data_IF_748995289262
#
_entry.id   IF_748995289262
#
_cell.length_a   1.000
_cell.length_b   1.000
_cell.length_c   1.000
_cell.angle_alpha   90.00
_cell.angle_beta   90.00
_cell.angle_gamma   90.00
#
_symmetry.space_group_name_H-M   'P 1'
#
loop_
_entity.id
_entity.type
_entity.pdbx_description
1 polymer ?
#
# COMPACT_ATOMS: atom_id res chain seq x y z
N UNK A 1 -14.69 -5.48 -35.83
CA UNK A 1 -13.60 -6.51 -35.72
C UNK A 1 -13.30 -6.71 -34.53
N UNK A 2 -13.15 -8.32 -34.63
CA UNK A 2 -13.58 -9.05 -33.20
C UNK A 2 -12.38 -8.46 -31.98
N UNK A 3 -13.31 -8.22 -30.84
CA UNK A 3 -12.57 -8.07 -29.13
C UNK A 3 -12.41 -9.23 -29.00
N UNK A 4 -10.95 -10.20 -29.82
CA UNK A 4 -10.72 -10.80 -28.77
C UNK A 4 -9.93 -9.82 -27.38
N UNK A 5 -10.55 -9.55 -26.25
CA UNK A 5 -9.68 -9.14 -25.17
C UNK A 5 -8.62 -10.24 -24.71
N UNK A 6 -7.66 -9.74 -24.67
CA UNK A 6 -6.33 -10.34 -24.68
C UNK A 6 -6.52 -11.23 -22.63
N UNK A 7 -6.93 -11.97 -22.67
CA UNK A 7 -7.50 -13.06 -21.18
C UNK A 7 -6.42 -13.16 -20.66
N UNK A 8 -4.95 -12.73 -21.07
CA UNK A 8 -3.56 -13.12 -20.55
C UNK A 8 -3.65 -11.48 -19.76
N UNK A 9 -3.87 -10.18 -19.81
CA UNK A 9 -3.30 -9.12 -19.22
C UNK A 9 -4.54 -9.40 -17.26
N UNK A 10 -5.48 -9.52 -17.36
CA UNK A 10 -6.15 -9.60 -16.25
C UNK A 10 -6.35 -10.77 -15.60
N UNK A 11 -6.28 -10.70 -14.04
CA UNK A 11 -6.23 -11.94 -12.76
C UNK A 11 -7.77 -12.68 -13.55
N UNK A 12 -7.55 -14.19 -13.55
CA UNK A 12 -8.60 -15.12 -13.64
C UNK A 12 -10.03 -15.36 -13.36
N UNK A 13 -9.76 -14.47 -11.96
CA UNK A 13 -11.10 -14.59 -10.94
C UNK A 13 -11.42 -13.56 -11.03
N UNK A 14 -11.13 -12.23 -11.89
CA UNK A 14 -11.99 -11.10 -12.46
C UNK A 14 -12.37 -10.72 -13.48
N UNK A 15 -12.31 -11.87 -14.10
CA UNK A 15 -12.91 -12.51 -16.07
C UNK A 15 -14.15 -12.54 -15.88
N UNK A 16 -15.02 -13.44 -14.82
CA UNK A 16 -16.36 -13.32 -14.81
C UNK A 16 -17.08 -12.81 -13.38
N UNK A 17 -17.78 -11.56 -13.62
CA UNK A 17 -18.66 -11.27 -12.30
C UNK A 17 -19.27 -12.21 -11.79
N UNK A 18 -19.20 -12.41 -10.77
CA UNK A 18 -20.42 -13.19 -9.67
C UNK A 18 -21.53 -12.72 -9.89
N UNK A 19 -22.48 -14.01 -9.93
CA UNK A 19 -23.93 -13.77 -10.59
C UNK A 19 -24.56 -12.63 -9.02
N UNK A 20 -24.56 -12.38 -8.18
CA UNK A 20 -25.16 -11.54 -7.36
C UNK A 20 -24.64 -10.28 -7.26
N UNK A 21 -24.24 -9.52 -8.50
CA UNK A 21 -23.55 -8.31 -8.84
C UNK A 21 -24.65 -8.30 -9.84
N UNK A 22 -26.22 -8.18 -9.57
CA UNK A 22 -26.82 -8.00 -10.57
C UNK A 22 -27.64 -6.51 -9.89
N UNK A 23 -28.86 -6.34 -11.15
CA UNK A 23 -29.60 -4.95 -10.98
C UNK A 23 -30.56 -4.88 -9.63
N UNK A 24 -30.74 -5.73 -8.91
CA UNK A 24 -31.25 -6.10 -7.79
C UNK A 24 -30.51 -5.11 -6.95
N UNK A 25 -28.98 -5.71 -6.31
CA UNK A 25 -27.93 -5.86 -5.62
C UNK A 25 -27.77 -3.84 -6.01
N UNK A 26 -27.14 -3.46 -7.14
CA UNK A 26 -27.08 -2.11 -7.73
C UNK A 26 -28.04 -1.00 -7.34
N UNK A 27 -29.31 -1.47 -7.40
CA UNK A 27 -30.28 -0.75 -6.61
C UNK A 27 -30.29 -0.30 -5.36
N UNK A 28 -29.80 -1.38 -5.08
CA UNK A 28 -29.73 -1.03 -3.46
C UNK A 28 -28.38 -0.14 -3.13
N UNK A 29 -27.17 -0.70 -3.47
CA UNK A 29 -26.15 0.16 -3.39
C UNK A 29 -26.16 1.83 -3.90
N UNK A 30 -27.03 2.25 -5.07
CA UNK A 30 -27.56 3.23 -5.11
C UNK A 30 -28.30 3.35 -4.56
N UNK A 31 -29.52 3.62 -4.39
CA UNK A 31 -30.10 3.97 -3.26
C UNK A 31 -29.64 4.61 -1.78
N UNK A 32 -29.15 3.81 -1.41
CA UNK A 32 -28.40 3.78 -0.23
C UNK A 32 -26.96 5.46 -0.31
N UNK A 33 -26.54 5.44 -1.54
CA UNK A 33 -25.63 6.65 -2.18
C UNK A 33 -26.24 7.71 -2.26
N UNK A 34 -27.13 7.54 -3.09
CA UNK A 34 -28.07 8.72 -3.34
C UNK A 34 -29.17 9.04 -2.75
N UNK A 35 -29.16 8.63 -1.53
CA UNK A 35 -30.88 8.36 -0.57
C UNK A 35 -32.13 9.35 -1.23
N UNK A 36 -32.18 8.12 -2.24
CA UNK A 36 -33.74 8.30 -2.58
C UNK A 36 -34.09 6.79 -3.22
N UNK A 37 -35.33 6.54 -2.52
CA UNK A 37 -36.22 5.10 -2.81
C UNK A 37 -36.24 4.43 -4.17
N UNK A 38 -36.04 5.79 -5.15
CA UNK A 38 -36.78 5.23 -6.37
C UNK A 38 -35.75 5.24 -7.20
N UNK A 39 -35.10 3.84 -7.31
CA UNK A 39 -33.71 3.93 -8.15
C UNK A 39 -34.63 2.52 -8.93
N UNK A 40 -33.95 2.66 -10.39
CA UNK A 40 -34.52 1.35 -11.26
C UNK A 40 -32.87 2.07 -11.78
N UNK A 41 -32.18 -0.04 -11.63
CA UNK A 41 -31.07 -0.18 -12.52
C UNK A 41 -31.25 -0.23 -13.94
N UNK A 42 -31.30 0.36 -15.00
CA UNK A 42 -31.09 -0.07 -16.77
C UNK A 42 -30.19 -0.96 -17.13
N UNK A 43 -29.10 -0.54 -16.87
CA UNK A 43 -27.76 -1.44 -17.36
C UNK A 43 -26.54 -1.45 -17.17
N UNK A 44 -25.99 -2.87 -17.08
CA UNK A 44 -25.61 -3.32 -16.16
C UNK A 44 -23.95 -3.82 -16.94
N UNK A 45 -22.47 -3.04 -17.15
CA UNK A 45 -21.62 -3.61 -17.98
C UNK A 45 -20.46 -3.67 -16.74
N UNK A 46 -20.17 -5.06 -16.53
CA UNK A 46 -18.89 -5.51 -15.74
C UNK A 46 -17.54 -5.76 -16.96
N UNK A 47 -16.69 -5.51 -16.49
CA UNK A 47 -15.60 -5.56 -16.75
C UNK A 47 -14.27 -5.96 -15.38
N UNK A 48 -12.84 -6.50 -15.71
CA UNK A 48 -12.15 -6.67 -14.90
C UNK A 48 -11.66 -5.00 -14.24
N UNK A 49 -10.92 -4.52 -12.91
CA UNK A 49 -10.45 -3.59 -12.78
C UNK A 49 -9.24 -3.32 -12.58
N UNK A 50 -8.28 -4.03 -12.60
CA UNK A 50 -6.98 -4.19 -12.28
C UNK A 50 -6.22 -5.00 -13.51
N UNK A 51 -5.11 -4.43 -13.85
CA UNK A 51 -4.04 -5.59 -14.76
C UNK A 51 -3.50 -6.75 -13.52
N UNK A 52 -3.29 -7.73 -14.52
CA UNK A 52 -2.75 -9.22 -13.76
C UNK A 52 -1.50 -8.29 -12.76
N UNK A 53 -1.46 -9.12 -11.71
CA UNK A 53 -0.62 -9.03 -10.39
C UNK A 53 -0.98 -7.68 -9.84
N UNK A 54 -2.15 -7.22 -9.85
CA UNK A 54 -2.33 -6.18 -9.08
C UNK A 54 -3.24 -5.84 -8.03
N UNK A 55 -3.51 -5.64 -6.78
CA UNK A 55 -4.65 -5.97 -5.45
C UNK A 55 -4.40 -7.52 -5.69
N UNK A 56 -3.40 -8.03 -5.34
CA UNK A 56 -3.05 -9.55 -4.88
C UNK A 56 -4.38 -10.04 -3.98
N UNK A 57 -4.76 -9.16 -2.79
CA UNK A 57 -5.50 -9.85 -2.03
C UNK A 57 -6.96 -9.57 -1.84
N UNK A 58 -7.37 -9.51 -3.45
CA UNK A 58 -8.83 -8.98 -3.70
C UNK A 58 -8.77 -9.36 -5.23
N UNK A 59 -10.47 -9.67 -5.13
CA UNK A 59 -10.90 -9.84 -6.78
C UNK A 59 -11.32 -8.08 -7.14
N UNK A 60 -11.30 -7.70 -7.93
CA UNK A 60 -11.80 -6.38 -8.68
C UNK A 60 -12.75 -6.03 -9.85
N UNK A 61 -13.39 -5.55 -9.87
CA UNK A 61 -14.38 -5.31 -10.88
C UNK A 61 -15.06 -3.84 -11.16
N UNK A 62 -15.31 -3.73 -12.70
CA UNK A 62 -15.39 -2.34 -12.93
C UNK A 62 -16.73 -2.74 -13.15
N UNK A 63 -17.50 -1.53 -12.81
CA UNK A 63 -18.97 -1.58 -13.70
C UNK A 63 -19.27 -0.60 -13.06
N UNK A 64 -19.74 -0.31 -14.78
CA UNK A 64 -20.51 0.69 -15.27
C UNK A 64 -22.65 0.82 -15.62
N UNK A 65 -22.70 1.44 -14.77
CA UNK A 65 -24.13 1.73 -14.12
C UNK A 65 -25.15 2.48 -14.36
N UNK A 66 -25.85 2.18 -15.67
CA UNK A 66 -26.86 3.61 -15.84
C UNK A 66 -28.20 2.54 -15.07
N UNK A 67 -28.74 4.06 -14.78
CA UNK A 67 -29.98 3.91 -13.24
C UNK A 67 -30.70 5.26 -14.38
N UNK A 68 -32.04 5.00 -13.21
CA UNK A 68 -33.22 6.10 -13.26
C UNK A 68 -33.51 6.56 -11.89
N UNK A 69 -33.92 7.64 -11.47
CA UNK A 69 -33.91 8.49 -10.51
C UNK A 69 -35.07 9.46 -10.79
N UNK A 70 -35.79 9.64 -9.85
CA UNK A 70 -37.21 11.06 -9.88
C UNK A 70 -36.01 12.65 -10.90
N UNK A 71 -34.90 12.34 -10.50
CA UNK A 71 -34.27 13.81 -11.07
C UNK A 71 -33.65 13.22 -12.24
N UNK A 72 -34.09 12.22 -12.75
CA UNK A 72 -33.51 11.72 -14.35
C UNK A 72 -32.90 10.70 -14.96
N UNK A 73 -31.81 10.13 -15.84
CA UNK A 73 -31.34 9.24 -16.06
C UNK A 73 -30.04 9.55 -16.02
N UNK A 74 -29.01 8.90 -15.10
CA UNK A 74 -27.69 8.82 -14.69
C UNK A 74 -27.07 7.43 -15.04
N UNK A 75 -25.32 7.70 -15.01
CA UNK A 75 -24.61 6.54 -15.39
C UNK A 75 -23.45 6.94 -14.22
N UNK A 76 -22.98 5.88 -13.60
CA UNK A 76 -21.93 6.00 -12.53
C UNK A 76 -20.89 4.86 -12.88
N UNK A 77 -20.02 4.88 -13.02
CA UNK A 77 -18.51 3.67 -13.17
C UNK A 77 -18.07 3.60 -11.60
N UNK A 78 -18.29 2.34 -11.34
CA UNK A 78 -17.97 2.04 -10.07
C UNK A 78 -16.41 0.68 -9.90
N UNK A 79 -15.46 1.03 -8.80
CA UNK A 79 -14.80 -0.36 -8.23
C UNK A 79 -15.49 -1.08 -7.61
N UNK A 80 -15.72 -2.56 -7.94
CA UNK A 80 -16.31 -3.13 -6.63
C UNK A 80 -14.99 -4.29 -6.30
N UNK A 81 -14.56 -3.87 -5.11
CA UNK A 81 -13.63 -4.97 -4.51
C UNK A 81 -14.16 -5.93 -3.65
N UNK A 82 -14.07 -7.31 -3.71
CA UNK A 82 -14.78 -8.34 -2.92
C UNK A 82 -13.68 -9.28 -2.57
N UNK A 83 -14.06 -10.13 -2.31
CA UNK A 83 -13.22 -11.84 -1.80
C UNK A 83 -13.27 -12.69 -2.58
N UNK A 84 -12.68 -13.34 -3.16
CA UNK A 84 -12.76 -14.41 -4.07
C UNK A 84 -13.34 -15.75 -3.55
N UNK A 85 -14.18 -16.14 -4.57
CA UNK A 85 -15.43 -17.26 -4.17
C UNK A 85 -14.45 -18.44 -4.24
N UNK A 86 -13.45 -18.49 -5.45
CA UNK A 86 -13.16 -19.67 -5.52
C UNK A 86 -12.22 -20.14 -4.62
N UNK A 87 -12.00 -21.42 -4.42
CA UNK A 87 -10.55 -21.89 -3.87
C UNK A 87 -9.14 -22.25 -3.90
N UNK A 88 -8.49 -21.58 -3.39
CA UNK A 88 -7.16 -21.31 -3.58
C UNK A 88 -6.07 -20.50 -2.68
N UNK A 89 -4.76 -20.34 -2.69
CA UNK A 89 -3.83 -19.48 -1.65
C UNK A 89 -4.36 -18.65 -1.36
N UNK A 90 -4.63 -17.40 -1.92
CA UNK A 90 -5.40 -16.36 -1.80
C UNK A 90 -7.06 -16.55 -0.81
N UNK A 91 -7.65 -17.28 -1.15
CA UNK A 91 -8.87 -17.99 0.14
C UNK A 91 -8.16 -18.28 1.30
N UNK A 92 -7.35 -19.10 0.89
CA UNK A 92 -6.62 -19.88 2.83
C UNK A 92 -6.07 -18.68 3.62
N UNK A 93 -5.46 -18.08 2.83
CA UNK A 93 -4.76 -17.04 3.27
C UNK A 93 -5.14 -15.87 4.00
N UNK A 94 -6.55 -15.58 3.32
CA UNK A 94 -7.31 -14.32 3.87
C UNK A 94 -8.79 -14.53 3.76
N UNK A 95 -9.33 -15.39 3.73
CA UNK A 95 -10.61 -15.92 4.54
C UNK A 95 -10.99 -15.34 5.56
N UNK A 96 -10.43 -15.28 6.72
CA UNK A 96 -10.65 -15.20 8.11
C UNK A 96 -9.74 -13.43 8.30
N UNK A 97 -9.70 -12.87 7.42
CA UNK A 97 -8.31 -12.13 7.77
C UNK A 97 -9.03 -10.91 7.86
N UNK A 98 -8.12 -10.01 8.95
CA UNK A 98 -8.71 -8.46 9.18
C UNK A 98 -8.79 -7.34 8.32
N UNK A 99 -7.56 -7.57 6.86
CA UNK A 99 -7.40 -6.99 6.11
C UNK A 99 -9.02 -6.15 5.68
N UNK A 100 -9.98 -7.06 5.43
CA UNK A 100 -11.31 -5.91 4.73
C UNK A 100 -11.93 -5.43 6.03
N UNK A 101 -12.04 -5.62 7.17
CA UNK A 101 -12.51 -4.64 8.35
C UNK A 101 -11.80 -3.32 8.17
N UNK A 102 -10.03 -3.49 8.35
CA UNK A 102 -9.14 -2.84 8.12
C UNK A 102 -9.58 -1.17 7.34
N UNK A 103 -9.73 -2.24 6.52
CA UNK A 103 -9.86 -1.30 4.76
C UNK A 103 -11.50 -0.54 4.85
N UNK A 104 -12.49 -0.81 5.42
CA UNK A 104 -14.01 -0.61 5.21
C UNK A 104 -13.70 0.45 6.77
N UNK A 105 -12.68 0.17 7.28
CA UNK A 105 -12.97 1.33 8.71
C UNK A 105 -12.44 2.54 8.22
N UNK A 106 -11.07 2.23 7.22
CA UNK A 106 -10.33 3.48 6.66
C UNK A 106 -11.07 3.85 5.83
N UNK A 107 -11.72 3.63 4.93
CA UNK A 107 -12.40 4.64 4.38
C UNK A 107 -13.80 5.26 4.36
N UNK A 108 -14.44 4.30 5.95
CA UNK A 108 -15.87 4.91 6.14
C UNK A 108 -15.68 5.71 7.58
N UNK A 109 -14.73 5.66 8.21
CA UNK A 109 -14.40 6.38 9.47
C UNK A 109 -13.40 7.03 9.99
N UNK A 110 -12.32 6.80 8.64
CA UNK A 110 -10.81 7.51 9.27
C UNK A 110 -10.65 8.48 8.23
N UNK A 111 -10.61 8.44 6.82
CA UNK A 111 -10.52 9.33 5.43
C UNK A 111 -11.33 10.08 6.05
N UNK A 112 -12.69 10.06 5.98
CA UNK A 112 -13.57 11.12 6.43
C UNK A 112 -13.30 11.84 7.22
N UNK A 113 -12.64 11.78 8.60
CA UNK A 113 -12.62 12.32 9.61
C UNK A 113 -11.16 13.11 9.33
N UNK A 114 -10.20 12.50 8.70
CA UNK A 114 -8.80 13.26 8.62
C UNK A 114 -9.29 14.61 8.01
N UNK A 115 -9.66 13.93 6.31
CA UNK A 115 -10.04 15.28 5.76
C UNK A 115 -10.81 16.03 6.38
N UNK A 116 -11.74 16.00 7.15
CA UNK A 116 -12.64 16.95 7.90
C UNK A 116 -11.39 17.87 8.91
N UNK A 117 -10.52 17.36 9.47
CA UNK A 117 -9.90 17.95 10.43
C UNK A 117 -8.89 18.74 9.53
N UNK A 118 -8.10 18.28 8.34
CA UNK A 118 -7.72 19.65 7.18
C UNK A 118 -8.66 20.25 7.20
N UNK A 119 -10.14 20.32 6.20
CA UNK A 119 -10.75 21.42 5.57
C UNK A 119 -10.67 22.42 6.71
N UNK A 120 -11.01 21.92 8.13
CA UNK A 120 -10.72 23.30 9.30
C UNK A 120 -10.16 24.08 9.38
N UNK A 121 -8.65 23.90 9.05
CA UNK A 121 -7.75 24.72 8.49
C UNK A 121 -7.41 25.07 7.25
N UNK A 122 -8.66 24.93 5.96
CA UNK A 122 -8.54 25.72 5.06
C UNK A 122 -7.94 24.63 4.17
N UNK A 123 -7.41 23.43 4.18
CA UNK A 123 -6.69 22.41 3.66
C UNK A 123 -7.82 21.78 3.03
N UNK A 124 -7.81 21.30 1.56
CA UNK A 124 -8.78 20.69 0.93
C UNK A 124 -7.96 19.29 0.51
N UNK A 125 -7.23 18.96 1.04
CA UNK A 125 -6.51 17.43 0.57
C UNK A 125 -7.57 16.48 0.61
N UNK A 126 -7.85 15.46 -0.06
CA UNK A 126 -8.81 14.19 -0.62
C UNK A 126 -7.79 12.84 -0.45
N UNK A 127 -7.76 12.49 0.45
CA UNK A 127 -6.57 11.27 0.86
C UNK A 127 -6.82 10.27 0.24
N UNK A 128 -8.05 9.69 -0.26
CA UNK A 128 -8.30 8.36 -0.43
C UNK A 128 -9.73 8.47 -1.48
N UNK A 129 -9.80 7.57 -2.24
CA UNK A 129 -11.00 7.37 -3.32
C UNK A 129 -12.71 7.25 -2.20
N UNK A 130 -13.46 8.05 -2.89
CA UNK A 130 -14.92 7.99 -2.31
C UNK A 130 -15.63 6.35 -1.86
N UNK A 131 -15.52 6.19 -0.85
CA UNK A 131 -16.29 5.00 -0.85
C UNK A 131 -17.59 5.16 -0.89
N UNK A 132 -18.56 4.40 -2.01
CA UNK A 132 -19.99 4.88 -2.06
C UNK A 132 -21.01 3.66 -1.29
N UNK A 133 -20.38 2.41 -1.01
CA UNK A 133 -21.36 1.39 -0.13
C UNK A 133 -19.83 -0.06 -0.06
N UNK A 134 -20.51 -0.34 1.38
CA UNK A 134 -19.89 -1.10 2.12
C UNK A 134 -20.48 -2.41 2.54
N UNK A 135 -20.15 -3.59 2.81
CA UNK A 135 -20.82 -4.56 3.67
C UNK A 135 -19.19 -5.49 4.30
N UNK A 136 -19.90 -6.03 5.37
CA UNK A 136 -19.11 -7.08 5.85
C UNK A 136 -19.81 -8.47 5.44
N UNK A 137 -21.40 -8.39 5.65
CA UNK A 137 -22.42 -9.02 5.82
C UNK A 137 -23.71 -9.24 4.86
N UNK A 138 -24.08 -9.92 4.22
CA UNK A 138 -23.26 -11.37 4.04
C UNK A 138 -21.98 -11.93 3.26
N UNK A 139 -21.83 -10.74 2.68
CA UNK A 139 -20.50 -10.88 1.68
C UNK A 139 -19.65 -9.16 2.39
N UNK A 140 -18.21 -9.09 2.14
CA UNK A 140 -17.43 -8.51 2.57
C UNK A 140 -16.85 -7.49 0.97
N UNK A 141 -17.45 -6.80 0.76
CA UNK A 141 -17.91 -5.80 -0.37
C UNK A 141 -17.28 -4.15 -0.09
N UNK A 142 -16.34 -3.60 -0.97
CA UNK A 142 -16.44 -2.48 -1.03
C UNK A 142 -16.55 -1.85 -2.21
N UNK A 143 -17.44 -0.94 -2.49
CA UNK A 143 -17.42 0.07 -3.73
C UNK A 143 -17.28 1.17 -3.94
N UNK A 144 -16.40 1.75 -4.56
CA UNK A 144 -15.83 2.85 -4.91
C UNK A 144 -16.01 4.12 -6.07
N UNK A 145 -16.01 5.16 -5.66
CA UNK A 145 -15.97 5.61 -7.05
C UNK A 145 -14.95 5.83 -8.22
N UNK A 146 -14.85 5.35 -9.84
CA UNK A 146 -14.54 5.13 -10.38
C UNK A 146 -13.36 6.65 -11.04
N UNK A 147 -12.11 6.14 -10.37
CA UNK A 147 -10.90 7.42 -10.80
C UNK A 147 -10.64 7.71 -12.01
N UNK A 148 -10.53 6.39 -12.89
CA UNK A 148 -10.31 6.42 -14.15
C UNK A 148 -10.79 7.65 -15.08
N UNK A 149 -11.87 7.78 -14.93
CA UNK A 149 -13.30 8.75 -15.59
C UNK A 149 -12.32 10.12 -15.11
N UNK A 150 -12.04 10.41 -13.81
CA UNK A 150 -11.63 11.37 -13.24
C UNK A 150 -10.28 11.81 -13.82
N UNK A 151 -9.55 11.18 -14.65
CA UNK A 151 -8.05 11.42 -15.12
C UNK A 151 -7.08 10.89 -14.77
N UNK A 152 -7.48 10.04 -13.52
CA UNK A 152 -6.10 9.50 -12.58
C UNK A 152 -5.87 8.17 -13.50
N UNK A 153 -4.69 7.51 -13.14
CA UNK A 153 -3.80 6.73 -14.13
C UNK A 153 -2.64 5.90 -12.84
N UNK A 154 -2.92 4.56 -12.98
CA UNK A 154 -2.15 3.87 -12.05
C UNK A 154 -0.43 4.09 -12.92
N UNK A 155 0.79 4.27 -12.22
CA UNK A 155 1.97 4.17 -12.53
C UNK A 155 2.70 3.29 -12.91
N UNK A 156 2.86 2.75 -14.07
CA UNK A 156 3.62 1.37 -14.51
C UNK A 156 4.60 1.44 -15.00
N UNK A 157 4.99 1.77 -15.85
CA UNK A 157 6.30 1.66 -16.82
C UNK A 157 7.31 3.04 -16.43
N UNK A 158 7.48 3.77 -15.75
CA UNK A 158 8.56 4.41 -14.60
C UNK A 158 8.66 4.88 -13.85
N UNK A 159 9.71 5.34 -13.24
CA UNK A 159 9.54 5.81 -11.91
C UNK A 159 9.11 6.82 -11.52
N UNK A 160 8.61 7.26 -10.32
CA UNK A 160 7.94 8.74 -10.02
C UNK A 160 9.04 9.56 -9.89
N UNK A 161 8.47 11.16 -10.48
CA UNK A 161 9.36 12.15 -10.48
C UNK A 161 9.01 12.69 -9.13
N UNK A 162 10.39 13.74 -8.77
CA UNK A 162 10.79 14.07 -7.85
C UNK A 162 9.45 14.79 -6.84
N UNK A 163 8.79 15.85 -8.18
CA UNK A 163 7.30 16.08 -7.94
C UNK A 163 6.00 15.05 -7.16
N UNK A 164 6.16 14.45 -8.34
CA UNK A 164 4.72 13.37 -7.81
C UNK A 164 5.24 12.52 -6.48
N UNK A 165 6.93 12.27 -6.11
CA UNK A 165 7.31 11.54 -4.75
C UNK A 165 6.71 12.54 -3.78
N UNK A 166 7.21 14.29 -3.90
CA UNK A 166 6.65 14.71 -3.15
C UNK A 166 5.40 14.99 -2.58
N UNK A 167 4.60 15.03 -3.71
CA UNK A 167 3.02 15.49 -3.46
C UNK A 167 2.50 13.38 -2.52
N UNK A 168 2.91 12.65 -3.28
CA UNK A 168 2.99 11.05 -2.39
C UNK A 168 2.79 11.73 -0.98
N UNK A 169 4.47 12.13 -0.90
CA UNK A 169 4.59 12.62 0.58
C UNK A 169 4.05 13.22 1.40
N UNK A 170 3.53 14.07 0.66
CA UNK A 170 2.45 14.89 1.24
C UNK A 170 0.81 14.59 1.77
N UNK A 171 0.54 13.21 1.41
CA UNK A 171 -1.03 13.19 1.65
C UNK A 171 -0.28 12.05 2.80
N UNK A 172 0.93 11.38 2.92
CA UNK A 172 1.24 10.60 4.02
C UNK A 172 1.05 11.45 5.50
N UNK A 173 2.68 12.78 5.23
CA UNK A 173 2.50 13.02 6.01
C UNK A 173 1.53 13.61 6.71
N UNK A 174 0.62 14.14 5.62
CA UNK A 174 -0.76 14.66 6.54
C UNK A 174 -1.81 13.62 7.31
N UNK A 175 -1.74 12.47 6.55
CA UNK A 175 -2.73 11.43 7.01
C UNK A 175 -1.32 11.23 8.51
N UNK A 176 -0.55 10.74 8.61
CA UNK A 176 0.63 10.38 10.07
C UNK A 176 0.46 11.62 10.74
N UNK A 177 0.43 13.21 10.76
CA UNK A 177 0.19 13.98 11.25
C UNK A 177 -1.46 14.31 12.48
N UNK A 178 -2.10 13.81 11.57
CA UNK A 178 -3.69 14.16 12.07
C UNK A 178 -3.50 12.22 13.14
N UNK A 179 -3.31 11.26 12.75
CA UNK A 179 -3.18 9.92 13.22
C UNK A 179 -2.31 10.33 14.71
N UNK A 180 -1.40 10.90 14.51
CA UNK A 180 -0.44 11.07 15.49
C UNK A 180 -1.40 12.28 16.50
N UNK A 181 -1.77 13.51 16.45
CA UNK A 181 -2.62 14.07 17.30
C UNK A 181 -3.44 12.81 17.40
N UNK A 182 -4.87 12.39 16.95
CA UNK A 182 -5.40 11.58 17.37
C UNK A 182 -4.93 10.19 18.52
N UNK A 183 -3.62 9.77 18.35
CA UNK A 183 -3.87 9.22 18.91
C UNK A 183 -3.27 9.64 20.87
N UNK A 184 -3.03 10.62 20.67
CA UNK A 184 -2.53 11.68 22.00
C UNK A 184 -3.64 12.09 22.51
N UNK A 185 -4.83 12.49 21.87
CA UNK A 185 -5.72 13.24 22.06
C UNK A 185 -7.30 12.34 21.97
N UNK A 186 -7.41 11.77 21.36
CA UNK A 186 -8.22 10.20 21.07
C UNK A 186 -7.73 9.15 20.92
N UNK A 187 -7.55 8.23 21.61
CA UNK A 187 -6.57 6.76 21.10
C UNK A 187 -7.93 6.06 21.05
N UNK A 188 -9.10 5.93 21.27
CA UNK A 188 -10.09 5.13 20.85
C UNK A 188 -10.66 5.21 19.98
N UNK A 189 -10.49 6.13 19.35
CA UNK A 189 -10.98 6.41 17.97
C UNK A 189 -10.00 5.23 16.76
N UNK A 190 -9.01 5.57 17.24
CA UNK A 190 -7.92 4.09 16.43
C UNK A 190 -7.77 3.15 17.22
N UNK A 191 -8.03 2.37 18.14
CA UNK A 191 -7.64 1.72 18.73
C UNK A 191 -8.23 0.22 17.92
N UNK A 192 -9.14 0.10 17.08
CA UNK A 192 -9.38 -1.18 16.20
C UNK A 192 -7.85 -1.35 15.24
N UNK A 193 -7.07 -0.04 14.82
CA UNK A 193 -5.80 -0.68 13.96
C UNK A 193 -5.01 -1.21 14.68
N UNK A 194 -4.93 -2.65 15.15
CA UNK A 194 -3.94 -3.31 15.46
C UNK A 194 -3.38 -4.18 14.34
N UNK A 195 -3.90 -5.05 13.96
CA UNK A 195 -3.20 -5.83 12.80
C UNK A 195 -2.88 -5.47 11.67
N UNK A 196 -1.67 -6.04 11.48
CA UNK A 196 -0.59 -5.12 10.21
C UNK A 196 -0.10 -6.55 9.75
N UNK A 197 1.03 -6.84 8.64
CA UNK A 197 1.62 -8.03 8.05
C UNK A 197 1.73 -8.92 8.76
N UNK A 198 2.68 -9.10 9.92
CA UNK A 198 2.99 -10.07 10.61
C UNK A 198 2.03 -10.90 11.73
N UNK A 199 0.48 -10.23 11.38
CA UNK A 199 -0.92 -11.00 12.16
C UNK A 199 -1.69 -11.71 11.00
N UNK A 200 -0.77 -11.77 9.68
CA UNK A 200 -1.49 -12.50 8.45
C UNK A 200 -1.86 -13.77 9.23
N UNK A 201 -2.13 -14.88 9.19
CA UNK A 201 -2.19 -16.05 9.70
C UNK A 201 -1.43 -16.80 8.57
N UNK A 202 -0.62 -17.88 8.50
CA UNK A 202 0.30 -18.66 8.33
C UNK A 202 1.91 -17.07 7.72
N UNK A 203 1.52 -15.98 7.67
CA UNK A 203 2.81 -15.11 7.22
C UNK A 203 4.20 -15.17 7.31
N UNK A 204 4.72 -15.55 8.21
CA UNK A 204 6.05 -15.95 8.58
C UNK A 204 6.41 -16.93 7.98
N UNK A 205 5.77 -18.41 8.39
CA UNK A 205 5.99 -19.62 7.62
C UNK A 205 6.01 -19.83 6.18
N UNK A 206 5.15 -18.46 5.32
CA UNK A 206 4.93 -18.94 4.34
C UNK A 206 6.51 -19.00 3.29
N UNK A 207 6.53 -19.78 2.67
CA UNK A 207 8.05 -20.25 1.46
C UNK A 207 8.49 -18.76 1.51
N UNK A 208 7.86 -17.90 0.70
CA UNK A 208 8.76 -16.51 0.22
C UNK A 208 8.94 -15.73 1.25
N UNK A 209 8.55 -15.76 2.70
CA UNK A 209 9.02 -14.77 4.01
C UNK A 209 10.04 -15.92 4.13
N UNK A 210 10.23 -17.28 5.19
CA UNK A 210 11.13 -17.65 5.21
C UNK A 210 12.23 -18.13 4.37
N UNK A 211 12.70 -18.34 2.69
CA UNK A 211 13.13 -18.41 2.55
C UNK A 211 13.91 -17.05 1.84
N UNK A 212 13.57 -15.93 2.22
CA UNK A 212 14.18 -14.85 1.53
C UNK A 212 15.27 -14.67 1.67
N UNK A 213 15.99 -14.46 3.18
CA UNK A 213 16.97 -14.22 3.62
C UNK A 213 18.38 -15.07 2.93
N UNK A 214 17.93 -16.58 2.78
CA UNK A 214 18.81 -17.61 2.48
C UNK A 214 19.05 -17.43 0.82
N UNK A 215 17.90 -17.12 -0.08
CA UNK A 215 17.78 -16.62 -1.30
C UNK A 215 18.70 -15.93 -1.26
N UNK A 216 18.99 -14.91 -0.78
CA UNK A 216 19.75 -13.42 -0.43
C UNK A 216 21.40 -13.67 -0.13
N UNK A 217 21.63 -14.64 0.72
CA UNK A 217 23.11 -14.74 1.07
C UNK A 217 23.42 -15.81 -0.26
N UNK A 218 22.05 -16.74 -0.40
CA UNK A 218 22.56 -17.86 -1.55
C UNK A 218 23.61 -17.04 -2.92
N UNK A 219 22.71 -15.48 -3.20
CA UNK A 219 22.97 -15.05 -4.25
C UNK A 219 24.73 -14.26 -4.02
N UNK A 220 24.45 -13.57 -2.87
CA UNK A 220 25.38 -13.34 -2.45
C UNK A 220 27.28 -13.40 -2.20
N UNK A 221 26.78 -15.02 -1.86
CA UNK A 221 27.96 -16.14 -1.85
C UNK A 221 28.64 -16.22 -3.71
N UNK A 222 27.59 -16.47 -4.30
CA UNK A 222 27.96 -16.55 -5.99
C UNK A 222 28.73 -15.47 -6.84
N UNK A 223 28.14 -13.93 -6.28
CA UNK A 223 29.06 -12.62 -6.62
C UNK A 223 30.25 -12.34 -5.81
N UNK A 224 31.32 -12.65 -6.71
CA UNK A 224 32.56 -11.97 -5.99
C UNK A 224 32.37 -10.74 -5.51
N UNK A 225 31.88 -10.03 -6.38
CA UNK A 225 31.58 -8.40 -5.09
C UNK A 225 31.17 -8.22 -4.13
N UNK A 226 30.08 -8.81 -4.03
CA UNK A 226 29.14 -8.97 -2.41
C UNK A 226 29.95 -9.72 -1.59
N UNK A 227 30.78 -10.81 -1.65
CA UNK A 227 31.45 -12.06 -1.15
C UNK A 227 31.56 -11.46 0.70
N UNK A 228 32.26 -10.10 0.28
CA UNK A 228 32.45 -9.46 2.09
C UNK A 228 31.30 -9.60 2.87
N UNK A 229 30.17 -9.35 2.12
CA UNK A 229 28.76 -9.28 3.09
C UNK A 229 28.26 -10.60 3.82
N UNK A 230 28.84 -11.72 2.94
CA UNK A 230 28.35 -13.17 3.53
C UNK A 230 28.07 -13.33 5.02
N UNK A 231 29.50 -13.23 5.61
CA UNK A 231 29.34 -12.97 7.16
C UNK A 231 28.25 -12.47 7.60
N UNK A 232 28.32 -11.07 7.39
CA UNK A 232 27.22 -10.32 8.14
C UNK A 232 25.60 -10.92 7.92
N UNK A 233 25.53 -11.00 6.85
CA UNK A 233 23.68 -11.15 6.44
C UNK A 233 23.96 -13.12 7.42
N UNK A 234 24.76 -14.03 7.21
CA UNK A 234 24.26 -15.05 8.24
C UNK A 234 24.27 -14.80 9.53
N UNK A 235 24.97 -14.10 10.21
CA UNK A 235 24.67 -13.83 11.42
C UNK A 235 23.09 -13.11 11.96
N UNK A 236 23.03 -12.15 11.08
CA UNK A 236 21.72 -11.66 10.58
C UNK A 236 20.06 -12.61 10.69
N UNK A 237 20.52 -13.53 10.12
CA UNK A 237 19.72 -14.22 9.42
C UNK A 237 19.05 -15.03 10.98
N UNK A 238 19.52 -15.08 11.68
CA UNK A 238 19.61 -15.60 13.25
C UNK A 238 17.98 -14.92 13.74
N UNK A 239 17.85 -13.89 13.61
CA UNK A 239 16.48 -13.04 14.52
C UNK A 239 15.91 -12.18 13.58
N UNK A 240 16.72 -11.27 12.61
CA UNK A 240 16.16 -10.42 11.65
C UNK A 240 14.46 -10.63 11.75
N UNK A 241 14.26 -11.94 11.71
CA UNK A 241 12.58 -11.59 11.02
C UNK A 241 11.31 -11.54 12.31
N UNK A 242 12.37 -11.80 13.39
CA UNK A 242 11.77 -11.74 14.91
C UNK A 242 11.81 -10.12 15.17
N UNK A 243 13.40 -9.56 14.91
CA UNK A 243 13.03 -8.60 15.21
C UNK A 243 12.57 -7.44 14.40
N UNK A 244 12.45 -7.51 12.93
CA UNK A 244 11.19 -6.97 12.24
C UNK A 244 9.85 -6.54 12.97
N UNK A 245 9.40 -8.29 12.92
CA UNK A 245 8.36 -8.28 13.81
C UNK A 245 7.86 -7.31 14.92
N UNK A 246 8.65 -7.34 15.98
CA UNK A 246 9.12 -6.84 17.40
C UNK A 246 9.18 -4.82 16.54
N UNK A 247 9.29 -4.61 15.67
CA UNK A 247 9.53 -3.19 15.24
C UNK A 247 8.13 -2.81 14.92
N UNK A 248 7.28 -3.49 13.76
CA UNK A 248 6.18 -3.65 13.48
C UNK A 248 5.48 -3.83 14.61
N UNK A 249 5.31 -4.25 15.52
CA UNK A 249 4.42 -4.61 16.98
C UNK A 249 4.62 -3.74 17.68
N UNK A 250 5.55 -2.88 17.61
CA UNK A 250 6.49 -2.15 18.80
C UNK A 250 4.97 -1.51 19.68
N UNK A 251 4.20 -0.32 18.47
CA UNK A 251 3.31 0.07 19.58
C UNK A 251 2.51 -0.71 20.25
N UNK A 252 1.85 -1.48 20.55
CA UNK A 252 1.27 -2.49 20.62
C UNK A 252 1.83 -3.63 22.42
N UNK A 253 2.83 -3.93 21.86
CA UNK A 253 3.91 -5.19 22.56
C UNK A 253 4.89 -4.17 23.55
N UNK A 254 5.37 -3.24 22.98
CA UNK A 254 6.65 -2.74 23.75
C UNK A 254 6.89 -1.05 23.46
N UNK A 255 5.66 -0.39 23.67
CA UNK A 255 5.77 1.00 23.85
C UNK A 255 6.54 1.80 24.04
N UNK A 256 7.74 2.63 23.24
CA UNK A 256 8.26 3.23 24.05
C UNK A 256 8.12 4.75 24.14
N UNK A 257 8.27 5.75 25.30
CA UNK A 257 7.82 6.52 26.00
C UNK A 257 8.28 7.60 24.91
N UNK A 258 9.39 7.71 23.76
CA UNK A 258 10.19 8.37 22.99
C UNK A 258 9.56 8.61 21.25
N UNK A 259 8.70 6.93 21.64
CA UNK A 259 8.91 6.45 19.97
C UNK A 259 7.52 7.48 19.48
N UNK A 260 7.56 7.45 17.88
CA UNK A 260 6.86 8.18 17.30
C UNK A 260 5.77 7.17 16.40
N UNK A 261 4.69 7.17 17.00
CA UNK A 261 3.87 6.72 16.42
C UNK A 261 2.94 7.14 15.70
N UNK A 262 2.14 6.59 14.69
CA UNK A 262 1.15 7.02 13.68
C UNK A 262 0.22 6.19 13.34
N UNK A 263 -1.21 6.13 12.58
CA UNK A 263 -1.33 5.10 12.00
C UNK A 263 -0.97 5.08 10.47
N UNK A 264 0.11 4.26 10.14
CA UNK A 264 0.79 3.68 8.79
C UNK A 264 -0.20 3.21 7.69
N UNK A 265 -0.43 3.58 6.45
CA UNK A 265 -0.60 2.88 5.76
C UNK A 265 -0.66 1.38 5.49
N UNK A 266 0.74 1.10 6.19
CA UNK A 266 1.36 -0.29 5.69
C UNK A 266 1.24 -1.23 4.43
N UNK A 267 1.14 -0.59 3.14
CA UNK A 267 1.13 -1.14 2.10
C UNK A 267 1.93 0.38 1.27
N UNK A 268 2.35 0.54 1.78
CA UNK A 268 2.95 1.92 0.63
C UNK A 268 3.57 2.04 -0.93
N UNK A 269 3.41 1.81 -1.79
CA UNK A 269 3.67 1.15 -2.93
C UNK A 269 3.28 1.78 -4.06
N UNK A 270 3.66 2.23 -4.90
CA UNK A 270 3.38 2.72 -6.45
C UNK A 270 2.23 2.59 -6.63
N UNK A 271 2.43 0.92 -7.28
CA UNK A 271 0.85 0.84 -7.52
C UNK A 271 -0.51 0.76 -6.67
N UNK A 272 -0.49 1.18 -5.80
CA UNK A 272 -1.48 1.58 -4.84
C UNK A 272 -1.77 2.97 -4.65
N UNK A 273 -1.24 3.67 -5.75
CA UNK A 273 -1.60 4.84 -5.70
C UNK A 273 -1.77 5.19 -7.31
N UNK A 274 -2.62 6.12 -7.58
CA UNK A 274 -3.10 6.59 -9.01
C UNK A 274 -2.46 8.44 -8.92
N UNK A 275 -2.52 8.41 -10.18
CA UNK A 275 -1.84 10.29 -10.84
C UNK A 275 -2.40 10.48 -11.57
N UNK A 276 -2.99 12.08 -11.36
CA UNK A 276 -3.86 12.95 -12.52
C UNK A 276 -2.82 13.45 -12.95
N UNK A 277 -3.09 13.76 -14.00
CA UNK A 277 -2.29 14.88 -15.18
C UNK A 277 -2.79 15.63 -15.57
N UNK A 278 -2.93 16.76 -16.09
CA UNK A 278 -3.42 17.79 -17.22
C UNK A 278 -3.58 17.41 -18.59
N UNK A 279 -5.02 16.74 -18.92
CA UNK A 279 -5.26 16.15 -20.21
C UNK A 279 -4.62 17.15 -21.28
N UNK A 280 -4.11 18.77 -21.26
CA UNK A 280 -4.06 19.60 -22.29
C UNK A 280 -2.42 19.72 -22.31
N UNK A 281 -1.78 19.74 -21.14
CA UNK A 281 -0.54 19.75 -21.24
C UNK A 281 0.62 18.59 -20.31
N UNK A 282 0.01 17.75 -19.78
CA UNK A 282 0.39 16.33 -19.45
C UNK A 282 1.31 16.87 -17.61
N UNK A 283 1.20 18.02 -17.33
CA UNK A 283 1.26 18.24 -16.19
C UNK A 283 1.04 17.78 -14.98
N UNK A 284 1.81 16.97 -13.92
CA UNK A 284 1.73 16.63 -12.42
C UNK A 284 0.31 17.19 -12.41
N UNK A 285 -0.98 16.71 -11.45
CA UNK A 285 -1.65 17.65 -10.69
C UNK A 285 -2.22 17.29 -9.45
N UNK A 286 -2.25 15.53 -9.33
CA UNK A 286 -2.93 15.21 -8.17
C UNK A 286 -2.12 13.62 -7.66
N UNK A 287 -2.46 13.21 -6.73
CA UNK A 287 -2.43 11.46 -6.26
C UNK A 287 -3.28 11.29 -5.67
N UNK A 288 -3.26 9.71 -6.11
CA UNK A 288 -4.75 9.36 -5.05
C UNK A 288 -3.83 8.32 -4.49
N UNK A 289 -4.02 7.94 -3.11
CA UNK A 289 -3.63 6.81 -1.96
C UNK A 289 -4.95 5.74 -2.16
N UNK A 290 -4.61 4.75 -2.34
CA UNK A 290 -5.73 3.32 -2.14
C UNK A 290 -5.15 2.45 -1.21
N UNK A 291 -5.64 1.50 -1.45
CA UNK A 291 -5.91 0.12 -0.54
C UNK A 291 -5.20 0.11 0.81
N UNK A 292 -5.96 0.55 1.62
CA UNK A 292 -5.37 0.80 2.81
C UNK A 292 -5.58 -0.55 3.71
N UNK A 293 -5.79 -1.75 3.34
CA UNK A 293 -6.10 -2.80 3.72
C UNK A 293 -4.97 -3.20 5.15
N UNK A 294 -4.10 -3.20 4.75
CA UNK A 294 -2.80 -3.03 5.64
C UNK A 294 -2.36 -1.95 7.04
N UNK A 295 -3.26 -0.93 6.44
CA UNK A 295 -3.21 0.26 8.03
C UNK A 295 -3.43 -0.51 9.40
N UNK A 296 -2.45 0.04 10.49
CA UNK A 296 -1.81 -0.33 11.45
C UNK A 296 -1.82 0.87 11.89
N UNK A 297 -1.58 1.22 13.41
CA UNK A 297 -0.72 1.66 14.38
C UNK A 297 0.70 1.02 14.61
N UNK A 298 1.48 2.26 14.35
CA UNK A 298 3.17 1.29 14.29
C UNK A 298 3.92 3.10 14.24
N UNK A 299 5.37 2.60 14.51
CA UNK A 299 5.96 3.93 14.37
C UNK A 299 6.27 4.54 13.06
N UNK A 300 6.20 5.53 12.57
CA UNK A 300 6.16 6.45 11.72
C UNK A 300 7.10 6.06 10.86
N UNK A 301 8.10 5.45 11.03
CA UNK A 301 9.36 4.86 10.22
C UNK A 301 9.05 3.53 9.44
N UNK A 302 7.85 2.96 9.37
CA UNK A 302 7.17 1.41 8.57
C UNK A 302 7.25 2.25 7.35
N UNK A 303 6.06 3.12 6.88
CA UNK A 303 5.43 3.49 5.59
C UNK A 303 7.01 3.57 5.20
N UNK A 304 7.74 4.64 5.77
CA UNK A 304 9.01 5.72 5.04
C UNK A 304 10.17 4.74 4.68
N UNK A 305 10.47 3.78 5.41
CA UNK A 305 11.46 1.94 4.94
C UNK A 305 10.92 1.65 4.11
N UNK A 306 9.47 1.07 4.52
CA UNK A 306 9.12 0.42 2.88
C UNK A 306 8.85 1.52 1.62
N UNK A 307 8.52 2.29 1.59
CA UNK A 307 9.04 3.55 0.36
C UNK A 307 10.18 3.68 -0.23
N UNK A 308 11.26 3.69 0.61
CA UNK A 308 12.78 3.54 0.01
C UNK A 308 13.00 2.58 -0.88
N UNK A 309 11.92 1.77 -0.60
CA UNK A 309 11.90 0.15 -1.45
C UNK A 309 11.11 -0.30 -2.49
N UNK A 310 9.91 -0.17 -2.28
CA UNK A 310 8.69 -0.25 -3.04
C UNK A 310 8.02 1.15 -3.59
N UNK A 311 8.62 2.28 -3.65
CA UNK A 311 7.99 3.25 -3.96
C UNK A 311 9.16 4.12 -4.89
N UNK A 312 10.81 4.22 -4.38
CA UNK A 312 11.70 5.26 -4.66
C UNK A 312 12.42 4.99 -5.75
N UNK A 313 12.20 4.79 -7.20
CA UNK A 313 13.22 4.91 -8.00
C UNK A 313 14.61 4.48 -7.93
N UNK A 314 15.84 4.32 -8.59
CA UNK A 314 16.89 3.97 -8.15
C UNK A 314 17.55 5.22 -8.16
N UNK A 315 17.41 6.13 -9.05
CA UNK A 315 18.33 7.86 -8.78
C UNK A 315 18.09 8.08 -7.21
N UNK A 316 16.51 8.17 -7.24
CA UNK A 316 15.61 8.73 -5.98
C UNK A 316 16.30 8.03 -4.80
N UNK A 317 16.59 6.87 -4.73
CA UNK A 317 17.12 5.84 -3.91
C UNK A 317 18.27 5.69 -3.41
N UNK A 318 19.26 5.78 -4.60
CA UNK A 318 20.51 6.56 -4.10
C UNK A 318 21.17 7.51 -3.71
N UNK A 319 20.29 8.37 -4.39
CA UNK A 319 20.99 9.86 -4.27
C UNK A 319 20.40 10.58 -2.96
N UNK A 320 19.21 11.23 -3.44
CA UNK A 320 17.87 11.51 -2.65
C UNK A 320 17.15 11.56 -1.55
N UNK A 321 17.27 9.89 -0.97
CA UNK A 321 15.98 9.23 -0.21
C UNK A 321 16.31 10.31 1.03
N UNK A 322 17.20 10.40 1.79
CA UNK A 322 17.15 11.78 2.70
C UNK A 322 16.58 12.38 2.96
N UNK A 323 16.78 13.36 1.53
CA UNK A 323 16.34 14.69 1.16
C UNK A 323 14.31 14.33 1.38
N UNK A 324 13.93 13.40 0.41
CA UNK A 324 12.62 12.90 0.28
C UNK A 324 11.76 12.43 2.05
N UNK A 325 12.89 12.06 2.64
CA UNK A 325 12.42 11.23 4.30
C UNK A 325 12.34 13.47 4.71
N UNK A 326 13.33 13.83 4.94
CA UNK A 326 12.97 14.97 5.35
C UNK A 326 12.16 16.06 4.96
N UNK A 327 12.15 15.70 4.19
CA UNK A 327 10.65 16.78 3.05
C UNK A 327 9.69 16.49 3.70
N UNK A 328 9.49 14.98 3.56
CA UNK A 328 8.25 14.20 4.40
C UNK A 328 8.20 14.27 6.07
N UNK A 329 9.04 13.93 6.76
CA UNK A 329 8.93 14.86 8.00
C UNK A 329 8.74 16.36 8.07
N UNK A 330 9.44 17.26 7.43
CA UNK A 330 8.35 19.18 7.40
C UNK A 330 7.36 19.18 7.18
N UNK A 331 6.87 18.66 6.16
CA UNK A 331 5.18 18.55 6.14
C UNK A 331 4.56 17.73 6.98
N UNK A 332 5.08 17.08 7.63
CA UNK A 332 4.43 16.24 8.99
C UNK A 332 4.09 17.45 10.55
N UNK A 333 5.47 17.89 10.71
CA UNK A 333 5.72 18.28 11.64
C UNK A 333 4.70 20.13 11.26
N UNK A 334 4.82 20.67 10.21
CA UNK A 334 4.02 21.65 9.52
C UNK A 334 2.54 21.31 9.74
N UNK A 335 2.10 20.01 9.13
CA UNK A 335 0.76 19.63 9.36
C UNK A 335 0.31 20.16 10.46
N UNK A 336 1.21 18.80 11.77
CA UNK A 336 0.71 19.05 13.44
C UNK A 336 0.87 20.59 13.66
N UNK A 337 1.49 21.53 13.04
CA UNK A 337 1.35 23.00 13.68
C UNK A 337 -0.39 23.63 12.89
N UNK A 338 0.05 23.23 12.09
CA UNK A 338 -1.16 23.60 11.31
C UNK A 338 -3.05 23.24 11.67
N UNK A 339 -2.72 22.21 11.96
CA UNK A 339 -4.31 20.86 12.92
C UNK A 339 -4.30 21.85 14.49
N UNK A 340 -3.48 22.29 14.90
CA UNK A 340 -3.16 22.72 15.96
C UNK A 340 -3.15 21.57 17.21
N UNK A 341 -1.82 20.91 16.74
CA UNK A 341 -1.39 19.84 17.94
C UNK A 341 -0.94 20.87 18.65
N UNK A 342 -1.05 20.27 20.35
CA UNK A 342 -0.46 20.87 21.64
C UNK A 342 0.66 20.38 22.44
N UNK A 343 0.94 18.68 22.00
CA UNK A 343 2.13 18.60 22.55
C UNK A 343 3.42 18.73 21.86
N UNK A 344 3.79 17.88 22.17
CA UNK A 344 5.48 18.16 22.26
C UNK A 344 5.71 17.69 20.83
N UNK A 345 6.17 18.65 19.73
CA UNK A 345 6.09 18.47 18.49
C UNK A 345 7.79 17.84 18.07
N UNK A 346 7.61 16.39 17.40
CA UNK A 346 8.81 15.90 16.22
C UNK A 346 9.81 16.71 16.24
N UNK A 347 11.24 15.97 16.38
CA UNK A 347 12.46 16.43 15.98
C UNK A 347 13.09 15.55 14.98
N UNK A 348 13.65 16.45 13.95
CA UNK A 348 14.26 15.54 13.12
C UNK A 348 15.67 14.61 13.81
N UNK A 349 16.02 15.39 14.69
CA UNK A 349 17.40 14.63 15.33
C UNK A 349 16.56 12.77 15.74
N UNK A 350 15.65 13.03 16.80
CA UNK A 350 15.14 12.00 17.28
C UNK A 350 14.41 11.00 16.34
N UNK A 351 13.62 11.29 15.06
CA UNK A 351 13.27 10.81 13.46
C UNK A 351 14.53 9.72 13.06
N UNK A 352 15.94 10.65 12.41
CA UNK A 352 16.33 9.41 12.54
C UNK A 352 17.05 8.85 12.75
N UNK A 353 17.58 9.09 14.33
CA UNK A 353 17.48 8.30 15.45
C UNK A 353 16.39 6.76 14.96
N UNK A 354 14.97 7.18 15.31
CA UNK A 354 14.50 5.77 15.11
C UNK A 354 14.21 5.78 13.78
N UNK A 355 14.53 5.97 13.13
CA UNK A 355 15.02 5.30 10.92
C UNK A 355 16.10 4.13 11.51
N UNK A 356 17.23 4.62 12.44
CA UNK A 356 18.75 3.67 12.27
C UNK A 356 18.29 2.67 13.28
N UNK A 357 17.59 2.34 14.50
CA UNK A 357 17.15 2.27 14.82
C UNK A 357 15.66 0.52 14.44
N UNK A 358 15.75 0.96 13.58
CA UNK A 358 14.48 0.09 12.65
C UNK A 358 15.12 -0.52 11.52
N UNK A 359 16.84 -1.17 11.68
CA UNK A 359 17.35 -1.78 11.04
C UNK A 359 17.02 -2.94 10.37
N UNK A 360 16.37 -3.80 11.46
CA UNK A 360 15.89 -5.39 11.05
C UNK A 360 14.51 -4.99 10.30
N UNK A 361 14.37 -4.05 10.15
CA UNK A 361 13.53 -4.15 9.07
C UNK A 361 13.21 -3.31 7.63
N UNK A 362 14.57 -2.83 7.53
CA UNK A 362 14.94 -2.45 6.50
C UNK A 362 15.78 -3.91 5.64
N UNK A 363 16.33 -4.20 6.43
CA UNK A 363 17.02 -5.86 6.06
C UNK A 363 15.79 -6.95 5.53
N UNK A 364 14.61 -6.92 6.35
CA UNK A 364 13.60 -7.90 6.13
C UNK A 364 13.13 -7.26 4.43
N UNK A 365 13.02 -6.42 4.60
CA UNK A 365 12.27 -5.77 2.88
C UNK A 365 13.51 -5.44 2.01
N UNK A 366 14.78 -5.37 2.20
CA UNK A 366 15.81 -5.56 1.20
C UNK A 366 16.29 -6.86 1.10
N UNK A 367 15.86 -7.83 1.50
CA UNK A 367 16.25 -9.63 1.40
C UNK A 367 15.28 -10.14 0.97
N UNK A 368 13.73 -9.48 1.29
CA UNK A 368 12.90 -10.33 1.08
C UNK A 368 11.86 -10.05 -0.30
N UNK A 369 11.68 -8.75 0.20
CA UNK A 369 11.10 -8.18 -0.79
C UNK A 369 10.79 -7.25 -2.13
N UNK A 370 12.26 -6.38 -1.93
CA UNK A 370 12.91 -5.73 -3.04
C UNK A 370 13.48 -6.48 -4.26
N UNK A 371 13.63 -8.29 -3.75
CA UNK A 371 14.28 -8.29 -5.32
C UNK A 371 13.13 -8.80 -6.22
N UNK A 372 11.86 -8.86 -5.36
CA UNK A 372 10.63 -9.22 -6.19
C UNK A 372 10.25 -7.76 -7.09
N UNK A 373 10.26 -6.97 -6.41
CA UNK A 373 9.95 -5.37 -6.67
C UNK A 373 10.67 -5.82 -8.40
N UNK A 374 12.20 -5.35 -7.96
CA UNK A 374 12.67 -5.44 -9.14
C UNK A 374 13.03 -6.50 -10.10
N UNK A 375 12.49 -7.83 -9.94
CA UNK A 375 12.01 -8.73 -11.10
C UNK A 375 10.39 -8.21 -12.07
N UNK A 376 9.23 -7.86 -10.80
CA UNK A 376 8.31 -7.01 -11.34
C UNK A 376 8.85 -5.99 -12.28
N UNK A 377 9.95 -5.10 -11.93
CA UNK A 377 9.63 -3.78 -12.91
C UNK A 377 10.67 -4.15 -14.48
N UNK A 378 11.84 -5.11 -13.62
CA UNK A 378 12.31 -5.42 -15.09
C UNK A 378 11.72 -6.61 -16.03
N UNK A 379 11.26 -7.47 -15.23
CA UNK A 379 10.59 -8.77 -16.49
C UNK A 379 9.51 -9.05 -16.21
N UNK A 380 8.50 -7.65 -15.96
CA UNK A 380 7.10 -7.69 -16.05
C UNK A 380 6.64 -9.39 -15.46
N UNK A 381 7.10 -9.59 -14.13
CA UNK A 381 6.73 -11.12 -13.49
C UNK A 381 5.82 -11.05 -13.10
N UNK A 382 4.76 -12.09 -12.53
CA UNK A 382 3.40 -12.28 -12.24
C UNK A 382 3.82 -12.30 -10.52
N UNK A 383 3.66 -11.77 -9.33
CA UNK A 383 3.77 -11.60 -8.59
C UNK A 383 3.40 -12.73 -7.54
N UNK A 384 2.41 -13.97 -8.06
CA UNK A 384 1.73 -14.85 -7.96
C UNK A 384 2.70 -15.89 -7.94
N UNK A 385 3.44 -15.63 -9.33
CA UNK A 385 4.59 -16.76 -9.53
C UNK A 385 5.74 -16.56 -8.70
N UNK A 386 5.96 -15.24 -8.34
CA UNK A 386 7.24 -15.02 -7.91
C UNK A 386 7.30 -15.55 -6.00
N UNK A 387 6.01 -15.45 -5.86
CA UNK A 387 5.28 -16.17 -4.34
C UNK A 387 5.24 -17.80 -3.96
N UNK A 388 4.52 -18.42 -5.35
CA UNK A 388 4.59 -19.61 -5.14
C UNK A 388 5.43 -20.70 -5.71
N UNK A 389 5.96 -20.01 -6.74
CA UNK A 389 7.31 -20.91 -7.27
C UNK A 389 8.72 -20.70 -6.41
N UNK A 390 9.39 -21.83 -6.19
CA UNK A 390 10.87 -21.82 -5.93
C UNK A 390 11.41 -21.66 -6.73
N UNK A 391 11.64 -21.90 -8.14
CA UNK A 391 12.99 -21.53 -8.95
C UNK A 391 12.66 -20.14 -9.40
N UNK A 392 11.44 -19.56 -9.56
CA UNK A 392 11.19 -17.81 -9.89
C UNK A 392 11.47 -17.28 -8.19
N UNK A 393 11.45 -17.75 -7.33
CA UNK A 393 11.99 -17.26 -6.09
C UNK A 393 13.30 -16.80 -5.98
N UNK A 394 14.29 -18.27 -6.18
CA UNK A 394 15.49 -18.00 -6.59
C UNK A 394 16.03 -17.26 -7.42
N UNK A 395 15.40 -16.87 -8.51
CA UNK A 395 15.90 -15.93 -9.62
C UNK A 395 15.65 -14.74 -9.85
N UNK A 396 14.45 -14.36 -9.14
CA UNK A 396 14.57 -13.10 -8.46
C UNK A 396 15.33 -12.21 -8.00
N UNK A 397 16.45 -13.03 -7.28
CA UNK A 397 17.97 -12.09 -6.60
C UNK A 397 19.13 -12.41 -7.70
N UNK A 398 19.16 -12.79 -8.98
CA UNK A 398 20.22 -12.70 -10.33
C UNK A 398 19.84 -11.70 -11.27
N UNK A 399 18.34 -10.69 -10.76
CA UNK A 399 18.01 -10.14 -11.96
C UNK A 399 19.17 -8.86 -11.75
N UNK A 400 20.13 -8.32 -13.53
CA UNK A 400 20.58 -7.07 -13.23
C UNK A 400 20.03 -6.14 -12.60
N UNK A 401 18.73 -6.05 -12.09
CA UNK A 401 18.56 -4.58 -11.71
C UNK A 401 18.79 -4.54 -9.95
N UNK A 402 17.88 -5.53 -10.01
CA UNK A 402 18.53 -5.70 -8.40
C UNK A 402 20.10 -5.63 -8.04
N UNK A 403 21.07 -6.67 -8.62
CA UNK A 403 22.20 -6.58 -8.55
C UNK A 403 23.22 -4.88 -8.54
N UNK A 404 22.39 -4.66 -9.40
CA UNK A 404 23.42 -2.85 -9.30
C UNK A 404 22.51 -1.98 -8.36
N UNK A 405 21.11 -2.08 -7.96
CA UNK A 405 21.02 -1.70 -6.44
C UNK A 405 22.04 -1.72 -5.24
N UNK A 406 22.43 -3.38 -5.24
CA UNK A 406 22.83 -3.76 -4.17
C UNK A 406 24.22 -2.94 -3.95
N UNK A 407 24.84 -2.48 -5.26
CA UNK A 407 26.60 -1.92 -5.37
C UNK A 407 26.02 -0.83 -4.54
N UNK A 408 25.72 -0.16 -4.25
CA UNK A 408 25.47 0.76 -3.41
C UNK A 408 24.92 1.16 -1.83
N UNK A 409 23.54 -0.07 -2.00
CA UNK A 409 22.82 0.09 -0.90
C UNK A 409 23.46 -0.89 0.25
N UNK A 410 24.38 -1.62 -0.52
CA UNK A 410 25.54 -2.81 0.92
C UNK A 410 26.36 -1.50 1.51
N UNK A 411 27.43 -0.71 0.53
CA UNK A 411 28.02 0.01 1.38
C UNK A 411 27.39 0.95 2.04
N UNK A 412 26.43 1.63 2.05
CA UNK A 412 25.37 2.20 2.38
C UNK A 412 25.17 1.56 4.09
N UNK A 413 24.51 0.43 3.95
CA UNK A 413 24.38 -0.43 5.18
C UNK A 413 25.29 -0.75 5.91
N UNK A 414 26.57 -0.76 5.56
CA UNK A 414 27.63 -1.00 6.01
C UNK A 414 28.14 0.39 7.01
N UNK A 415 27.64 1.58 5.88
CA UNK A 415 28.09 3.17 6.73
C UNK A 415 27.71 3.38 7.90
N UNK A 416 26.20 2.98 7.53
CA UNK A 416 25.22 3.30 8.76
C UNK A 416 25.31 2.59 9.68
N UNK A 417 26.35 1.42 9.82
CA UNK A 417 26.29 0.19 11.22
C UNK A 417 25.49 -0.70 11.31
N UNK A 418 24.61 -1.06 9.69
CA UNK A 418 23.29 -1.81 10.28
C UNK A 418 24.08 -3.23 9.65
N UNK A 419 24.75 -3.67 9.53
CA UNK A 419 25.69 -5.04 9.63
C UNK A 419 26.51 -5.40 10.35
N UNK A 420 26.46 -4.61 11.57
CA UNK A 420 26.86 -4.65 12.69
C UNK A 420 25.85 -5.23 13.35
#
# INVERSE_FOLDING_TARGET
>A
MDSTTNNESYNADELEAPEWLNAQYFEEVIRQHEKTPEVKVTEIKMSPASAKGDHYASVMFRGNISYTTPKGKFSKSLIIKTMPEMEGHKKEMLGDSYLFKTEIAMYTKILPEFEKILRKVGDQTILGASCLYHSLEPRQVLIFEDLVPQGYTVMRDRDATEEELKAVYTKLAKLHAISFKMLDEKPDYLKEFKNGIFEIPNFIDDPFMSAGMENFITMIKKLPEFSKYVTHFEKLRIDYMDRAKDILQEYRVNRKPDGYYVLCHGDFHLRNMMFQYNPTNGAFKDIMLLDFQMSNLCPITNDLIYSIYMLMGPECRKNNYKDMLNFYFETFVETLQKIGYMGKLPNVTDFWKQMSQHKAYDIFLLTTFFPMMCAIKENNCDPAELIQNNDARLKMYFTDGFQEELRYLLPRLEDLGYLD
#
